data_IF_480097900152
#
_entry.id   IF_480097900152
#
_cell.length_a   1.000
_cell.length_b   1.000
_cell.length_c   1.000
_cell.angle_alpha   90.00
_cell.angle_beta   90.00
_cell.angle_gamma   90.00
#
_symmetry.space_group_name_H-M   'P 1'
#
loop_
_entity.id
_entity.type
_entity.pdbx_description
1 polymer ?
#
# COMPACT_ATOMS: atom_id res chain seq x y z
N UNK A 1 -24.42 -0.03 -0.91
CA UNK A 1 -25.14 -0.71 -2.18
C UNK A 1 -23.93 -0.89 -3.09
N UNK A 2 -23.80 -1.78 -3.84
CA UNK A 2 -22.23 -1.84 -5.03
C UNK A 2 -23.01 -2.08 -6.29
N UNK A 3 -21.95 -1.28 -6.97
CA UNK A 3 -22.34 -1.84 -8.57
C UNK A 3 -21.96 -3.07 -9.20
N UNK A 4 -22.81 -3.62 -9.81
CA UNK A 4 -22.88 -4.82 -10.26
C UNK A 4 -22.49 -4.61 -12.02
N UNK A 5 -21.80 -5.81 -12.48
CA UNK A 5 -21.54 -5.47 -14.05
C UNK A 5 -22.29 -6.58 -14.33
N UNK A 6 -22.95 -6.57 -15.73
CA UNK A 6 -24.03 -7.14 -16.29
C UNK A 6 -23.73 -7.24 -17.87
N UNK A 7 -23.25 -8.65 -18.70
CA UNK A 7 -22.53 -8.23 -20.18
C UNK A 7 -24.25 -9.28 -20.57
N UNK A 8 -25.35 -8.19 -21.66
CA UNK A 8 -26.41 -9.43 -22.05
C UNK A 8 -25.75 -8.99 -23.64
N UNK A 9 -24.79 -10.22 -24.42
CA UNK A 9 -24.15 -10.57 -25.60
C UNK A 9 -23.41 -9.11 -25.52
N UNK A 10 -23.97 -8.12 -26.71
CA UNK A 10 -22.96 -6.92 -26.96
C UNK A 10 -23.54 -5.60 -25.99
N UNK A 11 -24.30 -5.90 -24.92
CA UNK A 11 -24.72 -4.90 -24.06
C UNK A 11 -24.02 -4.89 -22.57
N UNK A 12 -23.19 -4.02 -22.53
CA UNK A 12 -22.58 -3.71 -21.38
C UNK A 12 -22.88 -2.79 -19.99
N UNK A 13 -23.83 -2.74 -19.33
CA UNK A 13 -23.99 -1.94 -18.22
C UNK A 13 -23.33 -2.19 -16.65
N UNK A 14 -23.65 -0.79 -15.47
CA UNK A 14 -23.63 -0.79 -14.47
C UNK A 14 -24.46 -1.18 -14.01
N UNK A 15 -25.39 -1.59 -12.83
CA UNK A 15 -26.23 -1.16 -11.81
C UNK A 15 -25.88 -1.41 -10.51
N UNK A 16 -26.64 -0.64 -9.80
CA UNK A 16 -26.48 -0.46 -8.27
C UNK A 16 -27.71 -1.02 -7.42
N UNK A 17 -26.69 -2.34 -6.57
CA UNK A 17 -28.24 -2.72 -6.12
C UNK A 17 -27.54 -3.32 -4.80
N UNK A 18 -28.03 -3.60 -3.61
CA UNK A 18 -27.59 -4.24 -2.46
C UNK A 18 -27.46 -5.31 -2.31
N UNK A 19 -26.01 -5.97 -1.86
CA UNK A 19 -25.42 -6.90 -1.99
C UNK A 19 -26.74 -8.64 -2.37
N UNK A 20 -27.69 -8.30 -0.72
CA UNK A 20 -28.52 -9.40 -0.65
C UNK A 20 -29.18 -10.02 -1.82
N UNK A 21 -29.46 -8.94 -3.00
CA UNK A 21 -29.92 -9.60 -3.99
C UNK A 21 -29.44 -10.68 -5.22
N UNK A 22 -28.21 -10.62 -5.05
CA UNK A 22 -27.66 -11.38 -5.13
C UNK A 22 -27.83 -12.90 -4.98
N UNK A 23 -28.26 -13.15 -3.33
CA UNK A 23 -28.39 -14.15 -2.94
C UNK A 23 -29.83 -15.31 -3.09
N UNK A 24 -30.47 -15.03 -3.86
CA UNK A 24 -32.17 -15.28 -4.69
C UNK A 24 -31.40 -16.00 -5.83
N UNK A 25 -30.32 -14.97 -6.29
CA UNK A 25 -29.80 -15.84 -7.82
C UNK A 25 -29.02 -16.64 -7.87
N UNK A 26 -27.93 -16.98 -6.73
CA UNK A 26 -27.47 -17.88 -6.09
C UNK A 26 -28.28 -19.13 -5.87
N UNK A 27 -29.18 -19.20 -5.16
CA UNK A 27 -30.22 -20.07 -4.73
C UNK A 27 -30.73 -20.76 -5.78
N UNK A 28 -31.23 -19.70 -6.72
CA UNK A 28 -31.73 -20.29 -7.25
C UNK A 28 -31.09 -21.27 -9.09
N UNK A 29 -29.34 -20.86 -9.25
CA UNK A 29 -28.62 -21.43 -9.91
C UNK A 29 -28.48 -22.49 -9.31
N UNK A 30 -28.25 -22.77 -7.79
CA UNK A 30 -27.92 -24.02 -7.24
C UNK A 30 -29.08 -25.09 -7.35
N UNK A 31 -30.47 -24.38 -7.35
CA UNK A 31 -31.84 -25.54 -7.47
C UNK A 31 -32.18 -25.90 -8.88
N UNK A 32 -31.40 -25.05 -9.74
CA UNK A 32 -31.36 -25.35 -11.29
C UNK A 32 -30.20 -26.55 -11.71
N UNK A 33 -29.48 -26.57 -10.93
CA UNK A 33 -27.93 -27.55 -11.16
C UNK A 33 -28.58 -28.51 -10.14
N UNK A 34 -29.53 -28.83 -8.80
CA UNK A 34 -29.90 -29.60 -8.41
C UNK A 34 -31.02 -30.49 -9.45
N UNK A 35 -31.51 -29.89 -10.19
CA UNK A 35 -32.64 -30.47 -11.35
C UNK A 35 -32.02 -31.10 -12.62
N UNK A 36 -30.99 -30.20 -12.90
CA UNK A 36 -30.58 -30.88 -13.96
C UNK A 36 -29.40 -32.16 -14.06
N UNK A 37 -29.28 -32.33 -13.32
CA UNK A 37 -27.31 -32.86 -13.14
C UNK A 37 -27.62 -34.38 -12.37
N UNK A 38 -27.78 -35.02 -12.71
CA UNK A 38 -28.07 -36.89 -11.78
C UNK A 38 -26.85 -37.29 -11.65
N UNK A 39 -26.05 -37.24 -11.38
CA UNK A 39 -24.64 -37.65 -11.03
C UNK A 39 -23.30 -37.21 -9.96
N UNK A 40 -23.89 -35.44 -9.32
CA UNK A 40 -23.67 -35.08 -7.91
C UNK A 40 -24.37 -34.46 -7.46
N UNK A 41 -25.37 -34.90 -6.92
CA UNK A 41 -26.40 -34.28 -6.31
C UNK A 41 -26.03 -33.79 -4.31
N UNK A 42 -24.93 -34.36 -4.06
CA UNK A 42 -24.50 -33.86 -2.78
C UNK A 42 -23.44 -33.08 -2.77
N UNK A 43 -22.93 -32.42 -3.45
CA UNK A 43 -22.32 -31.07 -3.41
C UNK A 43 -23.45 -30.03 -3.60
N UNK A 44 -24.37 -30.20 -4.15
CA UNK A 44 -25.04 -28.78 -4.51
C UNK A 44 -26.26 -28.87 -3.29
N UNK A 45 -26.30 -29.36 -2.82
CA UNK A 45 -27.12 -29.95 -1.47
C UNK A 45 -26.22 -29.55 -0.42
N UNK A 46 -25.10 -29.82 -0.37
CA UNK A 46 -24.43 -29.11 0.64
C UNK A 46 -24.15 -27.21 0.35
N UNK A 47 -24.14 -26.82 -0.04
CA UNK A 47 -23.87 -25.68 -0.67
C UNK A 47 -25.59 -24.63 -0.57
N UNK A 48 -26.45 -25.79 -1.05
CA UNK A 48 -28.03 -25.04 -1.04
C UNK A 48 -28.01 -25.06 0.69
N UNK A 49 -27.70 -26.14 1.14
CA UNK A 49 -27.82 -26.36 2.74
C UNK A 49 -27.01 -25.09 3.43
N UNK A 50 -26.00 -24.58 3.19
CA UNK A 50 -25.30 -23.62 3.79
C UNK A 50 -25.51 -22.02 3.74
N UNK A 51 -26.14 -21.83 2.31
CA UNK A 51 -26.73 -20.80 1.70
C UNK A 51 -27.41 -20.24 2.52
N UNK A 52 -28.77 -21.27 2.84
CA UNK A 52 -30.25 -21.72 3.88
C UNK A 52 -29.69 -21.17 4.85
N UNK A 53 -28.53 -22.40 5.29
CA UNK A 53 -28.82 -21.51 7.24
C UNK A 53 -28.06 -20.35 7.19
N UNK A 54 -26.90 -20.46 6.00
CA UNK A 54 -26.22 -18.73 6.44
C UNK A 54 -26.93 -17.72 6.24
N UNK A 55 -28.13 -17.74 5.58
CA UNK A 55 -28.96 -17.00 5.33
C UNK A 55 -30.13 -16.31 6.84
N UNK A 56 -30.67 -17.55 7.13
CA UNK A 56 -31.10 -17.90 8.39
C UNK A 56 -30.85 -17.35 9.34
N UNK A 57 -29.48 -17.93 9.58
CA UNK A 57 -28.73 -17.27 10.92
C UNK A 57 -28.39 -15.63 10.96
N UNK A 58 -27.83 -15.24 9.49
CA UNK A 58 -27.61 -13.66 9.23
C UNK A 58 -29.52 -13.13 9.57
N UNK A 59 -30.26 -13.68 9.07
CA UNK A 59 -31.39 -12.96 9.39
C UNK A 59 -32.07 -13.09 11.23
N UNK A 60 -31.66 -14.51 11.61
CA UNK A 60 -31.64 -14.30 13.13
C UNK A 60 -30.57 -13.61 13.58
N UNK A 61 -29.40 -13.51 13.50
CA UNK A 61 -28.42 -11.99 14.13
C UNK A 61 -28.94 -10.84 13.56
N UNK A 62 -29.53 -10.39 12.93
CA UNK A 62 -29.88 -8.92 12.23
C UNK A 62 -31.26 -8.69 13.50
N UNK A 63 -32.11 -9.75 13.51
CA UNK A 63 -33.22 -9.45 14.33
C UNK A 63 -32.82 -9.12 15.86
N UNK A 64 -31.97 -10.13 16.06
CA UNK A 64 -31.65 -10.00 17.65
C UNK A 64 -30.43 -8.94 17.95
N UNK A 65 -29.60 -8.35 16.93
CA UNK A 65 -28.36 -7.44 16.91
C UNK A 65 -28.98 -6.28 16.41
N UNK A 66 -30.26 -6.01 16.43
CA UNK A 66 -31.06 -5.06 15.65
C UNK A 66 -29.91 -3.74 15.61
N UNK A 67 -30.30 -3.22 16.82
CA UNK A 67 -29.99 -2.34 17.40
C UNK A 67 -28.46 -1.67 17.48
N UNK A 68 -27.67 -2.93 17.72
CA UNK A 68 -25.95 -2.75 17.96
C UNK A 68 -25.66 -2.55 16.17
N UNK A 69 -26.22 -3.62 15.16
CA UNK A 69 -26.06 -3.60 14.41
C UNK A 69 -26.21 -2.08 13.38
N UNK A 70 -27.39 -1.07 13.87
CA UNK A 70 -28.06 -0.03 13.10
C UNK A 70 -26.65 0.99 13.70
N UNK A 71 -26.41 0.73 15.22
CA UNK A 71 -25.45 1.85 15.73
C UNK A 71 -23.65 1.56 14.91
N UNK A 72 -23.39 0.25 14.45
CA UNK A 72 -22.71 0.10 13.77
C UNK A 72 -22.81 0.16 12.03
N UNK A 73 -23.64 0.29 12.00
CA UNK A 73 -24.35 1.20 9.84
C UNK A 73 -24.29 2.31 10.40
N UNK A 74 -24.68 3.40 11.57
CA UNK A 74 -24.70 4.64 11.37
C UNK A 74 -23.09 5.11 11.37
N UNK A 75 -22.52 4.38 12.57
CA UNK A 75 -20.53 4.70 12.52
C UNK A 75 -20.40 4.60 11.17
N UNK A 76 -20.94 3.54 9.95
CA UNK A 76 -20.01 3.46 8.62
C UNK A 76 -21.14 4.50 7.69
N UNK A 77 -21.97 5.18 8.63
CA UNK A 77 -22.59 6.46 6.98
C UNK A 77 -21.90 8.07 7.56
N UNK A 78 -20.93 7.74 7.23
CA UNK A 78 -20.47 9.10 6.96
C UNK A 78 -20.57 9.21 5.50
N UNK A 79 -20.83 10.40 5.08
CA UNK A 79 -21.31 10.83 3.66
C UNK A 79 -20.12 10.68 2.67
N UNK A 80 -19.62 9.55 2.22
CA UNK A 80 -18.54 8.85 1.36
C UNK A 80 -18.22 10.79 0.75
N UNK A 81 -18.00 11.83 1.38
CA UNK A 81 -17.65 12.89 0.57
C UNK A 81 -16.23 12.93 -0.02
N UNK A 82 -15.23 11.78 -0.12
CA UNK A 82 -14.07 11.77 -0.59
C UNK A 82 -13.82 10.96 -2.00
N UNK A 83 -14.79 10.10 -2.05
CA UNK A 83 -15.30 9.21 -3.05
C UNK A 83 -15.62 10.41 -4.38
N UNK A 84 -16.41 11.19 -4.37
CA UNK A 84 -16.79 12.07 -5.32
C UNK A 84 -15.90 13.32 -5.49
N UNK A 85 -15.16 13.61 -4.73
CA UNK A 85 -14.41 14.60 -4.87
C UNK A 85 -12.81 13.65 -5.57
N UNK A 86 -12.37 12.74 -5.40
CA UNK A 86 -11.49 12.17 -6.91
C UNK A 86 -12.23 11.85 -7.80
N UNK A 87 -13.61 11.17 -7.76
CA UNK A 87 -14.16 11.27 -9.09
C UNK A 87 -14.25 12.10 -9.97
N UNK A 88 -14.27 13.43 -9.44
CA UNK A 88 -14.50 15.00 -10.10
C UNK A 88 -12.91 15.06 -10.61
N UNK A 89 -12.08 14.86 -9.73
CA UNK A 89 -10.84 15.18 -9.98
C UNK A 89 -10.28 14.34 -11.07
N UNK A 90 -10.24 12.64 -10.88
CA UNK A 90 -10.06 12.35 -12.20
C UNK A 90 -10.87 12.99 -13.48
N UNK A 91 -12.10 12.74 -13.32
CA UNK A 91 -12.92 13.48 -14.83
C UNK A 91 -12.10 14.85 -15.22
N UNK A 92 -11.83 15.44 -14.54
CA UNK A 92 -10.74 17.16 -14.43
C UNK A 92 -9.67 16.63 -15.25
N UNK A 93 -8.81 16.09 -15.02
CA UNK A 93 -7.52 15.45 -15.07
C UNK A 93 -7.67 14.82 -16.45
N UNK A 94 -8.42 13.70 -16.78
CA UNK A 94 -9.01 13.18 -17.79
C UNK A 94 -9.52 14.29 -18.95
N UNK A 95 -9.79 15.55 -18.54
CA UNK A 95 -9.97 16.43 -19.75
C UNK A 95 -8.60 17.49 -19.79
N UNK A 96 -7.79 17.17 -19.08
CA UNK A 96 -6.24 17.77 -18.94
C UNK A 96 -6.70 18.83 -18.72
N UNK A 97 -7.26 19.42 -17.86
CA UNK A 97 -7.58 20.12 -16.51
C UNK A 97 -6.79 19.83 -15.03
N UNK A 98 -5.08 19.27 -15.32
CA UNK A 98 -4.66 19.40 -14.34
C UNK A 98 -4.62 20.18 -13.06
N UNK A 99 -4.99 21.58 -13.23
CA UNK A 99 -5.21 22.42 -12.31
C UNK A 99 -5.98 22.50 -11.11
N UNK A 100 -7.64 22.33 -11.91
CA UNK A 100 -8.33 21.85 -11.21
C UNK A 100 -8.47 20.61 -10.57
N UNK A 101 -8.14 19.50 -11.17
CA UNK A 101 -7.93 18.24 -10.59
C UNK A 101 -7.14 17.89 -9.49
N UNK A 102 -6.24 18.97 -9.69
CA UNK A 102 -5.18 18.66 -8.44
C UNK A 102 -5.79 19.59 -6.94
N UNK A 103 -6.69 20.36 -7.63
CA UNK A 103 -7.58 21.33 -6.33
C UNK A 103 -8.34 20.91 -6.03
N UNK A 104 -9.12 19.44 -6.19
CA UNK A 104 -9.64 18.90 -5.80
C UNK A 104 -9.02 17.63 -5.18
N UNK A 105 -8.16 17.20 -5.87
CA UNK A 105 -6.93 15.93 -4.66
C UNK A 105 -6.55 16.87 -3.45
N UNK A 106 -6.15 18.03 -3.47
CA UNK A 106 -5.77 19.19 -2.49
C UNK A 106 -6.77 19.01 -0.82
N UNK A 107 -8.31 19.49 -1.78
CA UNK A 107 -9.52 18.85 -0.81
C UNK A 107 -9.67 17.76 -0.24
N UNK A 108 -9.16 16.82 -1.16
CA UNK A 108 -9.54 15.46 -0.54
C UNK A 108 -8.21 14.97 0.52
N UNK A 109 -6.67 15.84 0.32
CA UNK A 109 -5.95 15.41 1.53
C UNK A 109 -6.46 16.68 2.46
N UNK A 110 -7.37 17.84 2.76
CA UNK A 110 -7.04 18.63 3.90
C UNK A 110 -8.68 17.59 4.70
N UNK A 111 -9.36 17.17 4.01
CA UNK A 111 -10.17 15.95 4.41
C UNK A 111 -9.48 14.49 5.00
N UNK A 112 -8.84 13.92 4.21
CA UNK A 112 -7.94 13.12 5.02
C UNK A 112 -6.73 12.96 4.88
N UNK A 113 -5.29 14.14 5.41
CA UNK A 113 -4.10 14.02 5.19
C UNK A 113 -3.10 13.17 5.11
N UNK A 114 -3.92 11.57 5.15
CA UNK A 114 -2.92 10.42 5.21
C UNK A 114 -3.69 9.73 4.06
N UNK A 115 -4.17 10.18 3.01
CA UNK A 115 -4.96 9.36 1.90
C UNK A 115 -4.11 9.33 0.63
N UNK A 116 -3.23 8.20 0.62
CA UNK A 116 -2.43 7.67 0.03
C UNK A 116 -3.14 7.41 -1.48
N UNK A 117 -4.10 7.33 -2.18
CA UNK A 117 -4.62 7.78 -3.52
C UNK A 117 -4.25 8.86 -3.72
N UNK A 118 -4.90 10.06 -3.00
CA UNK A 118 -5.12 11.59 -3.79
C UNK A 118 -3.14 11.79 -3.72
N UNK A 119 -2.71 11.66 -2.78
CA UNK A 119 -1.21 11.37 -2.69
C UNK A 119 -0.71 11.18 -4.31
N UNK A 120 -1.28 9.74 -4.54
CA UNK A 120 -0.43 9.54 -5.53
C UNK A 120 -0.87 10.10 -7.05
N UNK A 121 -1.88 10.22 -6.96
CA UNK A 121 -2.93 10.92 -8.47
C UNK A 121 -1.90 12.39 -8.35
N UNK A 122 -1.91 13.68 -7.28
CA UNK A 122 -1.10 14.49 -7.19
C UNK A 122 0.45 14.10 -7.73
N UNK A 123 0.98 13.46 -6.89
CA UNK A 123 2.56 13.16 -7.57
C UNK A 123 2.17 12.99 -9.27
N UNK A 124 1.56 11.95 -9.41
CA UNK A 124 1.42 11.84 -11.07
C UNK A 124 0.65 13.21 -12.23
N UNK A 125 0.22 14.43 -11.58
CA UNK A 125 0.02 15.03 -12.03
C UNK A 125 1.44 16.05 -12.36
N UNK A 126 1.95 16.19 -10.90
CA UNK A 126 3.39 17.09 -10.66
C UNK A 126 4.77 16.99 -11.31
N UNK A 127 4.71 15.19 -11.51
CA UNK A 127 5.93 14.66 -12.15
C UNK A 127 6.04 15.24 -13.83
N UNK A 128 5.33 15.96 -14.21
CA UNK A 128 5.21 16.35 -15.15
C UNK A 128 6.01 17.99 -15.59
N UNK A 129 6.08 18.56 -14.21
CA UNK A 129 7.10 19.76 -14.05
C UNK A 129 7.80 19.36 -12.57
N UNK A 130 9.15 18.97 -12.65
CA UNK A 130 10.11 18.10 -11.65
C UNK A 130 10.60 19.56 -10.94
N UNK A 131 10.39 20.30 -11.75
CA UNK A 131 11.61 21.79 -10.99
C UNK A 131 9.70 22.38 -10.05
N UNK A 132 8.98 22.48 -10.15
CA UNK A 132 8.31 22.74 -9.32
C UNK A 132 8.09 22.43 -7.86
N UNK A 133 8.76 23.40 -7.14
CA UNK A 133 8.71 23.02 -5.33
C UNK A 133 7.56 21.68 -4.63
N UNK A 134 5.94 22.02 -4.95
CA UNK A 134 5.10 21.27 -4.77
C UNK A 134 5.19 19.69 -5.68
N UNK A 135 5.91 19.73 -6.32
CA UNK A 135 6.44 18.09 -7.13
C UNK A 135 7.17 17.56 -5.71
N UNK A 136 8.17 17.68 -5.12
CA UNK A 136 9.22 17.44 -4.20
C UNK A 136 8.71 17.59 -2.69
N UNK A 137 7.36 18.57 -2.54
CA UNK A 137 6.29 18.56 -1.38
C UNK A 137 5.65 17.00 -1.55
N UNK A 138 5.03 16.79 -2.54
CA UNK A 138 4.15 15.90 -2.49
C UNK A 138 4.98 14.60 -2.37
N UNK A 139 5.94 14.52 -3.35
CA UNK A 139 7.28 13.27 -2.74
C UNK A 139 7.03 12.68 -1.89
N UNK A 140 7.34 13.92 -1.29
CA UNK A 140 7.81 13.54 0.42
C UNK A 140 7.05 12.74 1.37
N UNK A 141 5.99 13.87 1.61
CA UNK A 141 4.71 13.29 1.97
C UNK A 141 4.16 11.87 1.76
N UNK A 142 3.95 11.57 0.37
CA UNK A 142 3.66 10.24 -0.18
C UNK A 142 4.91 9.06 0.71
N UNK A 143 6.10 9.34 -0.07
CA UNK A 143 7.25 8.51 0.49
C UNK A 143 7.35 8.70 1.88
N UNK A 144 7.08 9.57 3.09
CA UNK A 144 6.76 9.45 4.23
C UNK A 144 5.95 8.38 4.70
N UNK A 145 4.81 8.75 4.28
CA UNK A 145 3.32 7.79 4.55
C UNK A 145 3.67 6.07 3.84
N UNK A 146 4.42 5.97 2.92
CA UNK A 146 4.58 4.71 2.03
C UNK A 146 5.86 3.47 2.70
N UNK A 147 6.38 4.21 3.50
CA UNK A 147 7.61 3.98 4.24
C UNK A 147 7.17 3.49 5.31
N UNK A 148 6.12 3.83 6.34
CA UNK A 148 5.60 3.61 7.40
C UNK A 148 5.46 2.09 7.59
N UNK A 149 4.08 1.85 6.11
CA UNK A 149 3.77 0.54 6.54
C UNK A 149 4.27 -0.57 5.21
N UNK A 150 4.59 -1.73 5.84
CA UNK A 150 5.39 -2.82 5.37
C UNK A 150 4.51 -3.62 3.90
N UNK A 151 3.34 -3.03 3.73
CA UNK A 151 2.78 -3.56 2.50
C UNK A 151 2.91 -2.13 1.54
N UNK A 152 3.03 -1.30 1.82
CA UNK A 152 3.22 -0.12 0.72
C UNK A 152 5.08 -0.11 0.40
N UNK A 153 5.94 -1.04 0.79
CA UNK A 153 7.18 -0.89 0.44
C UNK A 153 7.21 -1.09 -1.30
N UNK A 154 6.77 -1.88 -1.65
CA UNK A 154 7.36 -1.88 -2.97
C UNK A 154 6.61 -0.61 -3.81
N UNK A 155 5.33 0.13 -3.31
CA UNK A 155 5.32 0.89 -3.94
C UNK A 155 5.52 2.42 -3.96
N UNK A 156 6.42 2.14 -2.74
CA UNK A 156 7.44 3.09 -2.05
C UNK A 156 9.00 3.17 -2.81
N UNK A 157 9.11 2.30 -3.39
CA UNK A 157 10.59 1.93 -3.88
C UNK A 157 10.20 2.39 -5.31
N UNK A 158 8.93 2.51 -6.01
CA UNK A 158 8.69 2.91 -7.60
C UNK A 158 8.82 4.23 -7.53
N UNK A 159 7.96 4.96 -6.49
CA UNK A 159 8.09 6.38 -6.48
C UNK A 159 9.27 6.98 -6.31
N UNK A 160 9.89 6.44 -5.39
CA UNK A 160 11.37 6.99 -4.70
C UNK A 160 12.33 6.97 -6.24
N UNK A 161 12.36 5.51 -6.71
CA UNK A 161 12.62 5.58 -8.51
C UNK A 161 12.13 6.73 -9.48
N UNK A 162 10.95 6.84 -9.32
CA UNK A 162 10.61 7.62 -10.51
C UNK A 162 11.07 9.03 -10.09
N UNK A 163 11.14 9.59 -8.55
CA UNK A 163 11.10 10.85 -8.45
C UNK A 163 12.72 11.26 -8.48
N UNK A 164 13.63 10.06 -8.05
CA UNK A 164 15.03 10.44 -8.12
C UNK A 164 15.65 9.87 -9.49
N UNK A 165 14.94 9.56 -10.94
CA UNK A 165 14.62 9.62 -12.43
C UNK A 165 14.34 11.32 -12.47
N UNK A 166 13.64 11.71 -11.99
CA UNK A 166 13.14 13.29 -12.81
C UNK A 166 13.50 14.29 -12.02
N UNK A 167 13.96 14.07 -11.11
CA UNK A 167 15.25 15.38 -10.42
C UNK A 167 16.41 15.38 -10.17
N UNK A 168 16.79 16.53 -10.58
CA UNK A 168 18.35 16.83 -10.30
C UNK A 168 18.67 16.69 -9.42
N UNK A 169 18.02 17.15 -8.03
CA UNK A 169 18.45 17.43 -6.67
C UNK A 169 17.27 17.04 -5.83
N UNK A 170 17.01 15.66 -5.27
CA UNK A 170 15.90 15.30 -4.60
C UNK A 170 15.94 15.75 -3.46
N UNK A 171 14.63 16.66 -2.73
CA UNK A 171 14.63 17.43 -1.80
C UNK A 171 14.45 16.51 -0.47
N UNK A 172 15.08 15.78 0.00
CA UNK A 172 14.36 14.75 1.29
C UNK A 172 15.06 15.02 2.13
N UNK A 173 14.08 14.32 3.70
CA UNK A 173 14.96 14.47 4.68
C UNK A 173 15.67 13.86 4.62
N UNK A 174 16.83 13.98 5.70
CA UNK A 174 17.75 12.40 6.15
C UNK A 174 17.46 11.40 6.72
N UNK A 175 15.95 11.50 7.84
CA UNK A 175 15.44 10.44 8.29
C UNK A 175 15.02 9.50 6.69
N UNK A 176 14.16 10.10 5.98
CA UNK A 176 13.26 9.35 4.95
C UNK A 176 14.64 8.65 3.91
N UNK A 177 15.67 9.45 3.75
CA UNK A 177 16.66 8.27 3.07
C UNK A 177 17.07 7.03 3.54
N UNK A 178 17.28 7.42 5.05
CA UNK A 178 17.42 6.11 6.12
C UNK A 178 16.60 4.98 5.77
N UNK A 179 15.44 5.39 6.00
CA UNK A 179 13.95 4.60 6.21
C UNK A 179 14.20 3.81 4.64
N UNK A 180 14.42 4.85 3.58
CA UNK A 180 14.21 4.37 2.26
C UNK A 180 15.47 3.15 2.10
N UNK A 181 16.69 3.43 2.56
CA UNK A 181 17.59 2.44 2.60
C UNK A 181 17.16 1.32 3.18
N UNK A 182 16.39 1.26 4.46
CA UNK A 182 16.22 0.09 5.01
C UNK A 182 14.64 -0.47 4.02
N UNK A 183 14.22 0.13 3.30
CA UNK A 183 12.79 -0.45 2.20
C UNK A 183 13.79 -0.91 1.28
N UNK A 184 14.84 -0.27 0.37
CA UNK A 184 15.33 -1.12 -0.62
C UNK A 184 16.19 -2.30 -0.07
N UNK A 185 16.83 -1.89 1.13
CA UNK A 185 17.44 -3.65 1.30
C UNK A 185 15.99 -4.64 1.50
N UNK A 186 15.30 -4.09 1.74
CA UNK A 186 14.22 -5.15 2.36
C UNK A 186 13.46 -5.96 0.82
N UNK A 187 13.53 -4.80 0.26
CA UNK A 187 13.51 -5.03 -1.32
C UNK A 187 14.12 -6.02 -2.19
N UNK A 188 15.26 -6.31 -1.85
CA UNK A 188 16.30 -7.03 -2.54
C UNK A 188 16.74 -6.08 -2.83
N UNK A 189 17.06 -4.73 -2.97
CA UNK A 189 17.67 -3.95 -3.96
C UNK A 189 18.55 -3.55 -3.16
N UNK A 190 20.08 -4.04 -2.23
CA UNK A 190 21.09 -3.57 -1.38
C UNK A 190 21.90 -2.62 -1.95
N UNK A 191 22.02 -2.89 -3.36
CA UNK A 191 22.97 -1.92 -4.33
C UNK A 191 23.04 -0.77 -4.59
N UNK A 192 20.98 -0.62 -4.59
CA UNK A 192 20.63 1.05 -4.60
C UNK A 192 20.53 1.75 -3.60
N UNK A 193 20.31 0.94 -2.21
CA UNK A 193 20.38 1.20 -0.81
C UNK A 193 21.93 1.87 -0.57
N UNK A 194 23.21 0.77 -0.90
CA UNK A 194 24.21 1.33 -0.48
C UNK A 194 25.23 2.64 -1.16
N UNK A 195 24.53 2.52 -2.42
CA UNK A 195 24.96 4.13 -3.17
C UNK A 195 24.53 5.30 -2.13
N UNK A 196 23.22 5.24 -1.68
CA UNK A 196 22.69 6.01 -0.66
C UNK A 196 23.40 6.34 0.68
N UNK A 197 23.89 5.02 1.26
CA UNK A 197 24.41 5.03 2.24
C UNK A 197 26.05 5.70 2.43
N UNK A 198 26.57 5.41 1.74
CA UNK A 198 27.86 5.64 0.83
C UNK A 198 27.87 7.15 0.65
N UNK A 199 26.85 8.38 0.39
CA UNK A 199 26.11 9.50 0.21
C UNK A 199 26.70 9.88 1.55
N UNK A 200 25.76 9.45 2.44
CA UNK A 200 25.69 9.39 3.73
C UNK A 200 26.86 9.62 4.74
N UNK A 201 27.21 8.19 5.07
CA UNK A 201 28.74 7.99 5.00
C UNK A 201 29.89 9.30 4.83
N UNK A 202 29.54 9.63 3.83
CA UNK A 202 30.45 10.62 3.44
C UNK A 202 30.22 12.07 4.05
N UNK A 203 28.96 12.27 3.51
CA UNK A 203 28.17 13.63 3.99
C UNK A 203 28.14 14.02 5.87
N UNK A 204 27.60 12.96 6.51
CA UNK A 204 26.68 12.94 7.94
C UNK A 204 27.11 11.78 8.57
N UNK A 205 28.16 11.51 8.92
CA UNK A 205 28.78 10.36 9.29
C UNK A 205 28.01 9.92 10.95
N UNK A 206 27.95 10.80 11.71
CA UNK A 206 27.39 11.04 12.50
C UNK A 206 25.75 10.97 12.90
N UNK A 207 25.50 10.97 12.07
CA UNK A 207 23.83 11.00 11.82
C UNK A 207 22.96 9.83 12.52
N UNK A 208 21.75 10.39 13.28
CA UNK A 208 21.27 9.10 14.13
C UNK A 208 20.54 8.31 13.24
N UNK A 209 20.92 6.73 13.57
CA UNK A 209 20.27 6.10 12.63
C UNK A 209 20.53 5.08 11.32
N UNK A 210 22.18 5.44 11.02
CA UNK A 210 22.66 5.11 10.26
C UNK A 210 23.24 3.58 10.64
N UNK A 211 23.77 3.46 12.16
CA UNK A 211 24.08 1.92 12.30
C UNK A 211 22.79 1.06 11.86
N UNK A 212 21.89 1.50 12.62
CA UNK A 212 20.08 0.74 12.22
C UNK A 212 20.21 0.85 10.33
N UNK A 213 20.33 1.58 9.60
CA UNK A 213 20.42 1.60 8.67
C UNK A 213 21.33 0.65 7.74
N UNK A 214 22.43 1.00 8.09
CA UNK A 214 23.95 -0.58 8.33
C UNK A 214 23.38 -1.77 8.20
N UNK A 215 22.86 -2.00 9.15
CA UNK A 215 22.53 -3.17 9.90
C UNK A 215 21.35 -3.85 8.99
N UNK A 216 20.51 -3.19 8.78
CA UNK A 216 19.01 -3.63 7.51
C UNK A 216 19.89 -3.63 6.50
N UNK A 217 21.35 -2.90 5.56
CA UNK A 217 21.78 -3.29 4.59
C UNK A 217 22.53 -4.71 4.48
N UNK A 218 23.16 -4.49 5.71
CA UNK A 218 23.67 -5.72 5.45
C UNK A 218 22.81 -7.00 5.29
N UNK A 219 21.64 -7.19 6.13
CA UNK A 219 20.69 -8.02 5.66
C UNK A 219 20.27 -8.04 4.64
N UNK A 220 19.87 -7.30 3.99
CA UNK A 220 19.87 -7.09 2.39
C UNK A 220 21.34 -7.62 1.37
N UNK A 221 22.42 -7.22 2.01
CA UNK A 221 23.65 -7.97 1.10
C UNK A 221 23.44 -9.89 1.39
N UNK A 222 23.01 -10.12 2.14
CA UNK A 222 22.75 -11.46 3.35
C UNK A 222 21.70 -12.05 2.41
N UNK A 223 20.77 -11.70 2.65
CA UNK A 223 19.59 -12.19 1.98
C UNK A 223 19.75 -12.08 0.36
N UNK A 224 20.91 -11.66 -0.95
CA UNK A 224 21.23 -11.83 -2.22
C UNK A 224 22.48 -12.44 -1.61
N UNK A 225 22.83 -13.22 -0.92
CA UNK A 225 24.33 -14.38 -0.90
C UNK A 225 25.58 -13.24 -0.70
N UNK A 226 25.48 -12.24 -1.06
CA UNK A 226 26.60 -11.13 -0.83
C UNK A 226 27.77 -11.11 0.05
N UNK A 227 28.13 -12.06 0.69
CA UNK A 227 28.34 -12.36 1.94
C UNK A 227 29.66 -11.09 2.44
N UNK A 228 30.65 -10.96 1.24
CA UNK A 228 31.69 -9.81 1.53
C UNK A 228 30.97 -8.45 1.52
N UNK A 229 30.11 -7.94 1.10
CA UNK A 229 29.85 -6.97 1.30
C UNK A 229 29.11 -7.39 2.91
N UNK A 230 28.05 -8.20 3.11
CA UNK A 230 26.93 -8.27 4.47
C UNK A 230 28.70 -7.92 5.53
N UNK A 231 29.42 -8.67 5.62
CA UNK A 231 30.57 -8.79 6.84
C UNK A 231 31.49 -7.26 6.18
N UNK A 232 31.35 -6.40 5.37
CA UNK A 232 31.93 -5.21 5.59
C UNK A 232 31.24 -4.12 6.26
N UNK A 233 29.91 -4.36 5.70
CA UNK A 233 28.58 -3.55 6.65
C UNK A 233 29.36 -3.81 8.30
N UNK A 234 28.99 -5.13 8.77
CA UNK A 234 29.05 -5.42 10.19
C UNK A 234 30.23 -4.72 10.64
N UNK A 235 31.74 -5.16 10.00
CA UNK A 235 33.20 -4.58 10.47
C UNK A 235 32.66 -2.90 10.30
N UNK A 236 32.04 -2.40 9.59
CA UNK A 236 32.23 -0.86 9.52
C UNK A 236 31.60 -0.32 10.78
N UNK A 237 29.99 -0.89 11.20
CA UNK A 237 29.49 -0.44 12.35
C UNK A 237 30.51 -0.61 13.98
N UNK A 238 30.79 -1.97 13.74
CA UNK A 238 32.01 -1.94 15.58
C UNK A 238 33.07 -1.37 15.04
N UNK A 239 33.37 -0.70 14.19
CA UNK A 239 34.55 0.53 13.76
C UNK A 239 34.51 1.59 14.15
N UNK A 240 33.24 1.99 13.41
CA UNK A 240 32.75 3.40 13.73
C UNK A 240 31.50 3.83 14.31
N UNK A 241 31.03 2.70 14.97
CA UNK A 241 30.20 2.82 15.88
C UNK A 241 29.55 1.70 16.85
N UNK A 242 30.68 1.94 17.79
CA UNK A 242 31.34 0.44 19.40
C UNK A 242 29.96 0.56 20.29
N UNK A 243 29.25 1.65 20.18
CA UNK A 243 28.65 1.93 21.62
C UNK A 243 27.28 1.75 20.77
N UNK A 244 26.96 1.70 19.91
CA UNK A 244 25.76 1.50 19.61
C UNK A 244 25.23 -0.26 19.58
N UNK A 245 23.99 -0.12 20.11
CA UNK A 245 22.81 -1.56 20.08
C UNK A 245 23.24 -2.23 18.51
N UNK A 246 23.45 -1.82 17.46
CA UNK A 246 23.88 -2.40 16.78
C UNK A 246 25.00 -3.19 16.65
N UNK A 247 25.95 -2.68 17.42
CA UNK A 247 27.50 -3.22 17.16
C UNK A 247 27.26 -4.38 18.07
N UNK A 248 26.69 -4.35 18.98
CA UNK A 248 26.14 -5.65 19.92
C UNK A 248 25.39 -6.44 19.12
N UNK A 249 24.76 -6.50 18.07
CA UNK A 249 24.08 -7.35 16.90
C UNK A 249 24.96 -7.33 16.13
N UNK A 250 26.13 -6.71 15.54
CA UNK A 250 26.94 -7.08 14.44
C UNK A 250 27.98 -8.30 14.86
N UNK A 251 28.74 -7.64 16.07
CA UNK A 251 29.27 -8.70 16.73
C UNK A 251 28.92 -10.23 17.04
N UNK A 252 27.30 -10.38 17.47
CA UNK A 252 26.97 -11.73 17.51
C UNK A 252 26.82 -12.41 15.64
N UNK A 253 26.48 -11.46 15.09
CA UNK A 253 26.38 -11.78 13.79
C UNK A 253 27.64 -12.15 12.98
N UNK A 254 28.71 -11.38 13.66
CA UNK A 254 30.10 -11.58 12.53
C UNK A 254 30.61 -12.65 13.11
N UNK A 255 30.25 -13.20 14.10
CA UNK A 255 30.78 -14.98 14.99
C UNK A 255 30.61 -15.88 14.13
N UNK A 256 29.24 -15.66 14.08
CA UNK A 256 28.18 -16.61 13.37
C UNK A 256 28.75 -17.08 11.90
N UNK A 257 30.30 -17.65 11.21
CA UNK A 257 29.99 -18.30 10.03
C UNK A 257 29.35 -19.50 9.96
N UNK A 258 28.60 -19.77 8.56
CA UNK A 258 28.77 -20.85 8.38
C UNK A 258 29.61 -21.43 7.45
#
# INVERSE_FOLDING_TARGET
KIKFFYSLGFYFNYFRAPAIIILPVWIAKEIYFLYTDDIGNVAYEAHLGGLISGAVLGLIGFVLFRNMIADMLQTDEQVDEISPLIEKALERVSQLDMEAGSRLLEQVLTKDPGHIGAMTHLFNIHKNSPQDPRFHEIARQLLNRLTIDSTQHKQAGRIFEQYTQLTSRPCLSSDLYLRMISVLSGLGYPEKAERIMAMFLRQKPNLPGIPQALLKLADGFRQKGIMTKYQRCLILIGKKYPDSAEDQIARKKGEFRP
#
